data_IF_860841584373
#
_entry.id   IF_860841584373
#
_cell.length_a   1.000
_cell.length_b   1.000
_cell.length_c   1.000
_cell.angle_alpha   90.00
_cell.angle_beta   90.00
_cell.angle_gamma   90.00
#
_symmetry.space_group_name_H-M   'P 1'
#
loop_
_entity.id
_entity.type
_entity.pdbx_description
1 polymer ?
#
# COMPACT_ATOMS: atom_id res chain seq x y z
N UNK A 1 11.17 18.09 -21.75
CA UNK A 1 10.31 16.80 -22.45
C UNK A 1 9.33 16.73 -22.92
N UNK A 2 8.41 16.28 -21.87
CA UNK A 2 6.85 16.14 -22.19
C UNK A 2 6.71 17.23 -22.93
N UNK A 3 6.45 18.59 -22.34
CA UNK A 3 5.90 19.88 -22.65
C UNK A 3 6.36 19.56 -24.14
N UNK A 4 7.70 20.26 -24.29
CA UNK A 4 8.23 19.69 -25.56
C UNK A 4 7.77 19.62 -26.79
N UNK A 5 7.37 18.45 -26.36
CA UNK A 5 6.56 17.05 -26.94
C UNK A 5 5.34 18.08 -27.60
N UNK A 6 4.32 17.84 -26.28
CA UNK A 6 3.28 18.75 -26.73
C UNK A 6 3.43 20.22 -27.71
N UNK A 7 4.57 20.56 -27.62
CA UNK A 7 4.48 22.25 -28.23
C UNK A 7 4.89 22.05 -29.56
N UNK A 8 5.83 20.54 -29.69
CA UNK A 8 6.47 20.26 -31.00
C UNK A 8 4.59 19.70 -32.13
N UNK A 9 3.91 19.12 -31.33
CA UNK A 9 2.49 18.33 -31.89
C UNK A 9 1.52 19.49 -32.08
N UNK A 10 1.52 20.67 -31.14
CA UNK A 10 1.17 22.07 -31.13
C UNK A 10 1.36 22.87 -32.49
N UNK A 11 2.50 22.88 -32.99
CA UNK A 11 3.44 24.08 -33.68
C UNK A 11 3.06 22.84 -35.52
N UNK A 12 3.24 21.85 -35.57
CA UNK A 12 3.05 20.79 -36.38
C UNK A 12 1.49 20.76 -36.72
N UNK A 13 0.10 21.55 -36.27
CA UNK A 13 -0.86 21.69 -35.88
C UNK A 13 -2.05 20.23 -36.05
N UNK A 14 -1.11 19.18 -35.59
CA UNK A 14 -2.16 18.16 -34.89
C UNK A 14 -3.24 18.39 -33.89
N UNK A 15 -3.94 18.16 -34.14
CA UNK A 15 -5.27 18.69 -33.65
C UNK A 15 -5.50 17.06 -32.72
N UNK A 16 -5.69 17.21 -31.25
CA UNK A 16 -5.95 16.19 -30.34
C UNK A 16 -6.54 16.41 -29.10
N UNK A 17 -7.67 15.69 -28.82
CA UNK A 17 -8.23 16.09 -27.61
C UNK A 17 -7.85 15.62 -26.52
N UNK A 18 -8.43 16.33 -25.40
CA UNK A 18 -7.51 16.34 -24.12
C UNK A 18 -7.99 14.90 -23.79
N UNK A 19 -8.61 13.90 -23.60
CA UNK A 19 -8.44 12.28 -24.02
C UNK A 19 -7.35 12.11 -24.77
N UNK A 20 -7.06 12.35 -25.65
CA UNK A 20 -5.99 12.19 -26.59
C UNK A 20 -4.44 12.50 -25.76
N UNK A 21 -4.50 13.54 -24.86
CA UNK A 21 -3.55 14.01 -24.09
C UNK A 21 -3.14 12.94 -23.22
N UNK A 22 -4.14 12.85 -22.27
CA UNK A 22 -4.51 11.93 -21.12
C UNK A 22 -3.87 10.51 -21.56
N UNK A 23 -3.60 9.83 -22.83
CA UNK A 23 -3.11 8.94 -23.09
C UNK A 23 -1.73 8.89 -23.08
N UNK A 24 -1.98 9.98 -24.45
CA UNK A 24 -0.10 9.82 -24.65
C UNK A 24 0.67 10.82 -23.43
N UNK A 25 0.30 11.04 -22.09
CA UNK A 25 0.68 11.22 -21.14
C UNK A 25 0.93 10.46 -20.14
N UNK A 26 0.38 8.88 -20.21
CA UNK A 26 0.70 7.92 -19.83
C UNK A 26 1.38 7.13 -20.30
N UNK A 27 1.42 6.86 -21.54
CA UNK A 27 2.86 6.33 -22.55
C UNK A 27 3.56 6.80 -21.97
N UNK A 28 4.07 8.19 -22.03
CA UNK A 28 4.77 8.94 -21.57
C UNK A 28 6.10 8.70 -20.23
N UNK A 29 4.75 8.66 -19.55
CA UNK A 29 5.42 8.24 -17.82
C UNK A 29 5.56 6.58 -18.16
N UNK A 30 5.02 5.64 -18.42
CA UNK A 30 5.58 4.29 -18.62
C UNK A 30 7.01 4.44 -19.28
N UNK A 31 7.03 4.94 -20.80
CA UNK A 31 8.35 5.48 -20.87
C UNK A 31 9.36 5.39 -20.16
N UNK A 32 9.41 6.01 -19.39
CA UNK A 32 10.60 6.42 -18.58
C UNK A 32 10.24 6.47 -17.32
N UNK A 33 9.85 4.79 -17.13
CA UNK A 33 9.94 3.60 -16.07
C UNK A 33 9.01 4.49 -14.65
N UNK A 34 7.92 5.33 -15.08
CA UNK A 34 7.22 5.79 -14.16
C UNK A 34 5.91 5.05 -14.04
N UNK A 35 5.67 4.55 -12.82
CA UNK A 35 4.45 4.02 -12.81
C UNK A 35 3.68 4.94 -11.94
N UNK A 36 2.28 4.44 -13.16
CA UNK A 36 1.27 4.98 -13.31
C UNK A 36 0.16 4.60 -12.34
N UNK A 37 -0.36 5.20 -11.22
CA UNK A 37 -1.18 4.81 -10.39
C UNK A 37 -2.78 4.78 -11.52
N UNK A 38 -3.49 3.22 -11.36
CA UNK A 38 -4.03 2.73 -12.17
C UNK A 38 -5.30 2.78 -11.76
N UNK A 39 -5.37 2.43 -10.09
CA UNK A 39 -6.54 2.12 -9.11
C UNK A 39 -7.04 3.31 -8.65
N UNK A 40 -6.58 4.40 -8.70
CA UNK A 40 -7.09 5.49 -7.88
C UNK A 40 -8.22 5.89 -8.35
N UNK A 41 -9.33 5.96 -7.21
CA UNK A 41 -10.59 5.81 -6.83
C UNK A 41 -11.82 4.88 -7.73
N UNK A 42 -10.85 3.51 -7.68
CA UNK A 42 -11.52 2.42 -7.65
C UNK A 42 -11.96 1.64 -6.31
N UNK A 43 -11.64 2.33 -5.39
CA UNK A 43 -11.66 1.55 -4.18
C UNK A 43 -12.53 2.83 -3.51
N UNK A 44 -13.54 3.05 -3.05
CA UNK A 44 -13.85 3.90 -1.89
C UNK A 44 -13.13 3.79 -0.59
N UNK A 45 -13.25 5.08 0.09
CA UNK A 45 -12.69 5.29 1.45
C UNK A 45 -12.84 4.41 2.04
N UNK A 46 -14.15 4.40 2.02
CA UNK A 46 -15.33 3.07 2.95
C UNK A 46 -14.61 1.45 3.24
N UNK A 47 -14.59 1.15 1.42
CA UNK A 47 -14.12 -0.53 1.47
C UNK A 47 -12.49 -0.62 1.97
N UNK A 48 -12.10 0.87 0.84
CA UNK A 48 -10.25 0.83 1.95
C UNK A 48 -10.22 0.28 3.19
N UNK A 49 -10.85 1.36 3.79
CA UNK A 49 -10.86 1.04 5.38
C UNK A 49 -11.38 -0.53 5.96
N UNK A 50 -12.18 -0.59 5.28
CA UNK A 50 -12.98 -2.22 6.09
C UNK A 50 -12.12 -3.16 5.81
N UNK A 51 -11.25 -3.14 4.42
CA UNK A 51 -10.54 -4.02 3.61
C UNK A 51 -9.37 -4.15 5.15
N UNK A 52 -8.54 -2.83 5.39
CA UNK A 52 -7.39 -2.26 5.95
C UNK A 52 -7.96 -3.05 7.59
N UNK A 53 -9.41 -3.00 8.08
CA UNK A 53 -9.46 -3.25 9.63
C UNK A 53 -9.52 -4.67 9.45
N UNK A 54 -10.28 -5.51 8.27
CA UNK A 54 -10.11 -6.68 8.25
C UNK A 54 -8.51 -7.54 7.84
N UNK A 55 -7.95 -7.19 7.60
CA UNK A 55 -6.28 -7.47 7.08
C UNK A 55 -5.34 -7.55 8.96
N UNK A 56 -6.18 -6.36 9.29
CA UNK A 56 -5.75 -6.01 10.60
C UNK A 56 -5.91 -7.21 11.58
N UNK A 57 -6.72 -7.38 11.81
CA UNK A 57 -7.33 -8.49 12.48
C UNK A 57 -6.69 -9.67 12.20
N UNK A 58 -6.33 -10.24 11.31
CA UNK A 58 -5.91 -11.26 10.83
C UNK A 58 -4.46 -11.24 10.97
N UNK A 59 -3.72 -10.23 11.19
CA UNK A 59 -2.52 -9.98 11.44
C UNK A 59 -2.40 -9.95 12.94
N UNK A 60 -3.26 -9.86 13.72
CA UNK A 60 -3.38 -9.30 15.08
C UNK A 60 -3.08 -10.99 15.80
N UNK A 61 -3.82 -11.71 15.16
CA UNK A 61 -4.02 -13.12 15.58
C UNK A 61 -2.29 -13.38 15.75
N UNK A 62 -1.67 -13.50 14.62
CA UNK A 62 -0.40 -13.72 14.13
C UNK A 62 0.73 -12.67 15.68
N UNK A 63 0.31 -11.91 15.64
CA UNK A 63 1.19 -10.79 16.30
C UNK A 63 1.17 -11.53 18.31
N UNK A 64 -0.53 -12.10 18.49
CA UNK A 64 -0.52 -12.09 19.38
C UNK A 64 0.31 -13.15 20.08
N UNK A 65 0.14 -14.21 19.19
CA UNK A 65 0.99 -15.54 19.12
C UNK A 65 2.98 -15.45 19.35
N UNK A 66 2.75 -14.98 18.47
CA UNK A 66 4.57 -13.97 18.31
C UNK A 66 4.92 -13.35 19.62
N UNK A 67 4.17 -12.60 20.41
CA UNK A 67 4.36 -11.55 21.12
C UNK A 67 4.89 -12.20 22.37
N UNK A 68 6.41 -12.20 22.69
CA UNK A 68 7.02 -12.68 23.45
C UNK A 68 6.72 -10.95 24.58
N UNK A 69 6.15 -10.83 25.55
CA UNK A 69 6.12 -10.20 26.33
C UNK A 69 7.44 -9.83 27.24
N UNK A 70 8.19 -8.68 27.37
CA UNK A 70 9.14 -8.15 28.30
C UNK A 70 8.99 -8.72 29.53
N UNK A 71 7.88 -8.63 30.25
CA UNK A 71 6.76 -9.99 31.80
C UNK A 71 7.22 -10.87 31.40
N UNK A 72 7.73 -12.00 29.99
CA UNK A 72 7.27 -13.26 30.06
C UNK A 72 9.33 -13.58 30.00
N UNK A 73 9.81 -12.41 29.58
CA UNK A 73 11.15 -12.87 29.20
C UNK A 73 11.79 -12.79 31.03
N UNK A 74 10.77 -11.66 31.77
CA UNK A 74 11.59 -11.04 32.99
C UNK A 74 11.44 -12.27 34.19
N UNK A 75 10.08 -13.18 33.94
CA UNK A 75 9.44 -14.44 34.59
C UNK A 75 10.72 -15.21 34.33
N UNK A 76 11.08 -15.57 32.66
CA UNK A 76 11.75 -16.47 32.58
C UNK A 76 13.15 -16.44 33.12
N UNK A 77 13.56 -15.34 33.31
CA UNK A 77 14.94 -14.70 33.91
C UNK A 77 14.96 -14.95 35.56
N UNK A 78 13.67 -14.87 36.20
CA UNK A 78 13.64 -14.96 37.84
C UNK A 78 13.33 -16.66 37.91
N UNK A 79 13.15 -17.07 36.60
CA UNK A 79 12.77 -19.00 36.79
C UNK A 79 11.82 -19.40 37.42
N UNK A 80 10.57 -18.57 37.54
CA UNK A 80 9.37 -19.05 37.97
C UNK A 80 8.21 -19.65 36.52
N UNK A 81 8.84 -19.91 35.31
CA UNK A 81 7.89 -20.75 34.55
C UNK A 81 7.11 -22.04 34.55
N UNK A 82 7.55 -23.00 35.92
CA UNK A 82 7.28 -23.90 36.38
C UNK A 82 5.38 -23.93 37.21
N UNK A 83 5.38 -22.43 37.83
CA UNK A 83 4.33 -22.67 38.95
C UNK A 83 2.73 -22.39 38.30
N UNK A 84 2.55 -21.78 36.79
CA UNK A 84 1.18 -21.44 36.74
C UNK A 84 0.74 -22.35 35.70
N UNK A 85 1.01 -23.43 35.61
CA UNK A 85 0.51 -24.67 34.73
C UNK A 85 -1.15 -25.16 35.30
N UNK A 86 -0.72 -24.90 36.39
CA UNK A 86 -1.75 -26.28 37.34
C UNK A 86 -2.66 -25.26 38.16
N UNK A 87 -3.50 -24.53 37.29
CA UNK A 87 -5.25 -24.54 38.13
C UNK A 87 -6.33 -24.35 37.06
N UNK A 88 -6.69 -25.64 37.44
CA UNK A 88 -8.12 -25.46 37.00
C UNK A 88 -9.52 -24.85 36.88
#
# INVERSE_FOLDING_TARGET
>A
MYLDHVEMQAQNRRIMTMSDWIHELGAFLRFNEKETLTTAGTFSAEIAKTFAETEFEQYREIQDKLLESDFDKEIEKIGLKDVSGGIE
#
